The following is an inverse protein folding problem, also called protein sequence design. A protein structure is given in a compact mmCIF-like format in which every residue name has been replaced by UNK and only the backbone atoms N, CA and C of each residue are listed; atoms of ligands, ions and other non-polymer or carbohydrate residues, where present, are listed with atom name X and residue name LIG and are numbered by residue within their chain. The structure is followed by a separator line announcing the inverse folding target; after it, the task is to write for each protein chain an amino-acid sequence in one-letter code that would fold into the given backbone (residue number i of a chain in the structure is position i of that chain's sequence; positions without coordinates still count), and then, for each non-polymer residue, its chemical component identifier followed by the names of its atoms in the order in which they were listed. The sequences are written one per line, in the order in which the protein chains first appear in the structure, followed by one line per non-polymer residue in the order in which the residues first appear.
data_IF_507531518076
#
_entry.id   IF_507531518076
#
_cell.length_a   1.000
_cell.length_b   1.000
_cell.length_c   1.000
_cell.angle_alpha   90.00
_cell.angle_beta   90.00
_cell.angle_gamma   90.00
#
_symmetry.space_group_name_H-M   'P 1'
#
loop_
_entity.id
_entity.type
_entity.pdbx_description
1 polymer ?
#
# COMPACT_ATOMS: atom_id res chain seq x y z
N UNK A 1 -14.99 4.16 2.05
CA UNK A 1 -14.48 4.49 1.00
C UNK A 1 -12.78 4.82 1.67
N UNK A 2 -11.89 3.92 2.16
CA UNK A 2 -10.83 4.78 2.96
C UNK A 2 -9.84 5.54 1.91
N UNK A 3 -9.75 6.69 1.90
CA UNK A 3 -9.15 7.36 1.16
C UNK A 3 -7.63 7.89 1.88
N UNK A 4 -6.65 7.00 1.32
CA UNK A 4 -5.70 7.34 1.61
C UNK A 4 -4.83 8.68 1.13
N UNK A 5 -5.23 9.55 1.93
CA UNK A 5 -4.25 11.02 1.30
C UNK A 5 -2.82 11.11 1.35
N UNK A 6 -2.07 11.27 0.45
CA UNK A 6 -0.67 11.58 0.63
C UNK A 6 -0.58 12.23 1.66
N UNK A 7 -0.59 12.64 2.53
CA UNK A 7 -0.19 13.87 3.40
C UNK A 7 1.19 13.42 3.67
N UNK A 8 1.90 14.85 3.24
CA UNK A 8 2.87 15.13 3.98
C UNK A 8 3.07 15.41 5.45
N UNK A 9 3.07 14.51 6.12
CA UNK A 9 3.54 14.50 7.34
C UNK A 9 4.64 13.39 7.85
N UNK A 10 5.39 14.41 8.09
CA UNK A 10 6.88 13.24 8.53
C UNK A 10 6.34 12.47 9.35
N UNK A 11 6.63 11.06 9.48
CA UNK A 11 7.17 9.88 10.18
C UNK A 11 6.54 10.50 11.76
N UNK A 12 5.16 9.65 12.08
CA UNK A 12 5.14 9.33 13.72
C UNK A 12 4.44 8.06 14.00
N UNK A 13 4.19 7.21 13.29
CA UNK A 13 3.83 5.67 13.43
C UNK A 13 4.11 5.07 11.96
N UNK A 14 5.04 4.20 11.89
CA UNK A 14 5.59 3.53 11.28
C UNK A 14 5.10 1.81 11.97
N UNK A 15 3.56 2.42 11.65
CA UNK A 15 2.70 0.42 12.21
C UNK A 15 2.50 0.01 10.50
N UNK A 16 2.50 -1.11 10.51
CA UNK A 16 2.06 -1.37 9.49
C UNK A 16 0.78 -1.31 9.10
N UNK A 17 0.39 -0.90 7.78
CA UNK A 17 -0.98 -0.76 8.03
C UNK A 17 -1.58 -2.26 7.59
N UNK A 18 -2.81 -2.73 8.14
CA UNK A 18 -2.78 -4.34 7.96
C UNK A 18 -4.37 -4.36 7.04
N UNK A 19 -4.38 -4.57 5.72
CA UNK A 19 -5.25 -4.63 5.00
C UNK A 19 -6.25 -6.01 4.69
N UNK A 20 -5.43 -7.16 5.59
CA UNK A 20 -6.06 -8.45 5.48
C UNK A 20 -7.42 -8.74 5.30
N UNK A 21 -7.53 -9.05 4.29
CA UNK A 21 -9.11 -9.09 3.55
C UNK A 21 -9.76 -7.96 3.66
N UNK A 22 -9.67 -6.81 3.60
CA UNK A 22 -10.21 -5.72 3.09
C UNK A 22 -10.72 -5.74 1.44
N UNK A 23 -11.62 -5.90 1.22
CA UNK A 23 -12.49 -5.14 -0.65
C UNK A 23 -11.50 -4.32 -0.90
N UNK A 24 -10.37 -3.75 -1.33
CA UNK A 24 -9.98 -2.35 -1.67
C UNK A 24 -9.85 -2.62 -3.43
N UNK A 25 -11.03 -3.70 -3.98
CA UNK A 25 -11.35 -3.03 -5.72
C UNK A 25 -11.80 -2.04 -5.46
N UNK A 26 -11.40 -0.91 -6.40
CA UNK A 26 -11.67 0.20 -6.59
C UNK A 26 -11.46 1.68 -6.03
N UNK A 27 -10.87 1.06 -4.66
CA UNK A 27 -9.56 2.19 -4.23
C UNK A 27 -8.76 2.69 -5.28
N UNK A 28 -8.60 4.46 -5.70
CA UNK A 28 -7.77 5.10 -5.96
C UNK A 28 -6.46 5.02 -5.09
N UNK A 29 -4.75 3.86 -5.51
CA UNK A 29 -4.28 3.98 -4.64
C UNK A 29 -2.82 5.02 -5.49
N UNK A 30 -3.76 5.64 -6.32
CA UNK A 30 -2.78 6.71 -7.47
C UNK A 30 -1.95 7.77 -6.84
N UNK A 31 -0.57 7.71 -6.23
CA UNK A 31 0.43 8.48 -5.39
C UNK A 31 0.43 8.08 -3.85
N UNK A 32 -0.15 6.72 -3.88
CA UNK A 32 -0.51 6.28 -1.95
C UNK A 32 1.18 5.54 -1.84
N UNK A 33 1.14 6.07 -0.37
CA UNK A 33 2.31 5.80 0.15
C UNK A 33 1.65 4.11 0.92
N UNK A 34 2.23 3.11 0.36
CA UNK A 34 2.52 1.67 1.13
C UNK A 34 2.79 1.30 1.84
N UNK A 35 3.82 1.87 2.16
CA UNK A 35 5.15 1.57 3.18
C UNK A 35 4.92 0.52 4.04
N UNK A 36 5.04 -0.30 4.68
CA UNK A 36 4.86 -1.19 5.67
C UNK A 36 3.34 -2.14 5.51
N UNK A 37 2.60 -1.62 4.21
CA UNK A 37 1.31 -2.09 4.34
C UNK A 37 1.58 -3.82 3.98
N UNK A 38 0.46 -4.34 4.48
CA UNK A 38 -0.05 -6.18 4.58
C UNK A 38 -1.38 -6.06 3.47
N UNK A 39 -0.91 -6.80 2.13
CA UNK A 39 -2.09 -6.73 1.62
C UNK A 39 -2.47 -8.57 1.73
N UNK A 40 -2.09 -9.21 2.37
CA UNK A 40 -2.08 -10.61 2.29
C UNK A 40 -3.53 -10.98 2.15
N UNK A 41 -4.11 -11.58 0.76
CA UNK A 41 -5.23 -12.20 0.94
C UNK A 41 -6.41 -11.00 0.45
N UNK A 42 -6.32 -9.85 -0.06
CA UNK A 42 -6.66 -8.98 -0.87
C UNK A 42 -6.82 -9.01 -2.10
N UNK A 43 -8.07 -9.33 -2.71
CA UNK A 43 -8.21 -9.63 -4.19
C UNK A 43 -8.41 -8.64 -5.12
N UNK A 44 -7.09 -7.88 -5.06
CA UNK A 44 -6.51 -6.69 -6.35
C UNK A 44 -5.48 -6.60 -6.94
N UNK A 45 -5.84 -6.29 -8.24
CA UNK A 45 -4.49 -6.03 -9.20
C UNK A 45 -4.21 -4.75 -8.72
N UNK A 46 -2.76 -4.64 -8.05
CA UNK A 46 -2.15 -3.37 -7.96
C UNK A 46 -1.64 -2.77 -9.30
N UNK A 47 -1.24 -3.74 -10.14
CA UNK A 47 -0.98 -2.72 -11.49
C UNK A 47 -1.92 -2.32 -12.14
N UNK A 48 -3.09 -2.81 -12.20
CA UNK A 48 -4.54 -1.60 -12.81
C UNK A 48 -4.51 -0.51 -12.07
N UNK A 49 -4.69 -0.21 -10.85
CA UNK A 49 -4.52 0.55 -10.00
C UNK A 49 -4.16 1.62 -8.91
N UNK A 50 -2.50 1.26 -9.45
CA UNK A 50 -1.90 1.56 -8.36
C UNK A 50 -0.38 2.53 -9.26
N UNK A 51 -0.60 3.68 -9.63
CA UNK A 51 -0.08 4.77 -10.55
C UNK A 51 1.05 5.08 -9.32
N UNK A 52 2.67 5.25 -9.86
CA UNK A 52 3.16 6.17 -9.05
C UNK A 52 2.97 5.65 -7.49
N UNK A 53 2.78 4.59 -7.01
CA UNK A 53 2.54 3.91 -5.35
C UNK A 53 4.01 3.65 -5.28
N UNK A 54 4.19 4.16 -3.54
CA UNK A 54 5.12 3.58 -2.80
C UNK A 54 5.34 2.10 -2.34
N UNK A 55 5.54 1.11 -2.83
CA UNK A 55 5.55 0.04 -2.26
C UNK A 55 6.90 -0.62 -1.19
N UNK A 56 7.00 0.25 -0.19
CA UNK A 56 8.15 -0.21 0.89
C UNK A 56 8.23 -0.65 1.61
N UNK A 57 8.71 -1.94 1.79
CA UNK A 57 8.59 -3.28 3.00
C UNK A 57 6.62 -3.75 3.08
N UNK A 58 6.56 -3.62 1.80
CA UNK A 58 4.90 -4.21 1.78
C UNK A 58 4.82 -5.67 1.30
N UNK A 59 4.44 -5.94 2.49
CA UNK A 59 4.00 -8.01 2.19
C UNK A 59 2.66 -7.45 0.95
N UNK A 60 2.70 -8.05 -0.67
CA UNK A 60 2.03 -7.97 -1.55
C UNK A 60 0.77 -9.47 -0.98
N UNK A 61 -0.32 -9.30 -2.12
CA UNK A 61 -1.20 -10.34 -2.16
C UNK A 61 -0.49 -11.65 -2.21
N UNK A 62 0.35 -12.17 -3.01
CA UNK A 62 1.10 -12.94 -3.02
C UNK A 62 2.33 -13.55 -1.96
N UNK A 63 2.30 -12.71 -0.99
CA UNK A 63 3.01 -13.30 0.04
C UNK A 63 4.72 -12.39 -0.26
N UNK A 64 5.03 -11.57 -1.33
CA UNK A 64 6.15 -11.37 -1.31
C UNK A 64 6.11 -9.86 -0.73
N UNK A 65 7.68 -9.52 -0.52
CA UNK A 65 7.89 -8.40 0.02
C UNK A 65 7.79 -7.23 -0.69
N UNK A 66 7.91 -6.29 -1.38
CA UNK A 66 8.04 -5.04 -2.42
C UNK A 66 8.76 -4.11 -1.69
N UNK A 67 9.63 -3.38 -1.90
CA UNK A 67 10.59 -2.73 -1.95
C UNK A 67 10.38 -1.06 -2.65
N UNK A 68 9.80 -1.32 -3.67
CA UNK A 68 9.86 -0.24 -4.54
C UNK A 68 9.29 1.09 -4.42
N UNK A 69 10.34 1.92 -4.41
CA UNK A 69 10.72 3.57 -4.21
C UNK A 69 10.61 3.36 -2.39
N UNK A 70 11.04 2.59 -1.73
CA UNK A 70 11.43 3.07 -0.57
C UNK A 70 12.74 4.33 -0.65
N UNK A 71 12.64 5.28 -0.04
CA UNK A 71 13.35 6.43 0.27
C UNK A 71 14.47 5.62 0.93
N UNK A 72 15.89 6.24 0.25
CA UNK A 72 16.95 5.32 1.09
C UNK A 72 17.38 6.07 1.56
#
# INVERSE_FOLDING_TARGET
MLVLFPTHLQTIYSHPINFRGANIAGAKLDDADLSGAYLRGTNIDLESQAQNVKFCKTVMPDREINNRDCEQ
#
